data_IF_354520636185
#
_entry.id   IF_354520636185
#
_cell.length_a   1.000
_cell.length_b   1.000
_cell.length_c   1.000
_cell.angle_alpha   90.00
_cell.angle_beta   90.00
_cell.angle_gamma   90.00
#
_symmetry.space_group_name_H-M   'P 1'
#
loop_
_entity.id
_entity.type
_entity.pdbx_description
1 polymer ?
#
# COMPACT_ATOMS: atom_id res chain seq x y z
N UNK A 1 -10.62 21.59 -30.38
CA UNK A 1 -11.50 22.54 -28.93
C UNK A 1 -11.55 22.30 -27.87
N UNK A 2 -10.45 22.76 -27.08
CA UNK A 2 -10.73 22.42 -25.50
C UNK A 2 -11.94 22.90 -25.11
N UNK A 3 -12.78 21.29 -23.96
CA UNK A 3 -14.30 22.10 -23.51
C UNK A 3 -14.15 22.31 -22.02
N UNK A 4 -15.16 23.11 -22.30
CA UNK A 4 -15.44 24.25 -20.75
C UNK A 4 -14.98 23.73 -19.63
N UNK A 5 -14.73 24.77 -19.02
CA UNK A 5 -13.71 24.88 -17.35
C UNK A 5 -14.98 24.65 -16.40
N UNK A 6 -14.51 23.11 -16.04
CA UNK A 6 -15.57 22.78 -15.07
C UNK A 6 -15.98 21.08 -15.81
N UNK A 7 -15.72 21.02 -16.71
CA UNK A 7 -16.38 19.69 -17.21
C UNK A 7 -15.37 18.48 -16.87
N UNK A 8 -15.88 17.21 -16.36
CA UNK A 8 -15.29 16.54 -15.28
C UNK A 8 -14.87 15.65 -16.81
N UNK A 9 -15.76 15.45 -18.01
CA UNK A 9 -15.31 14.60 -19.17
C UNK A 9 -14.27 15.36 -19.99
N UNK A 10 -13.45 16.03 -19.64
CA UNK A 10 -12.66 17.09 -20.36
C UNK A 10 -11.58 15.81 -20.74
N UNK A 11 -11.44 14.84 -22.28
CA UNK A 11 -10.55 14.12 -22.58
C UNK A 11 -9.73 13.20 -21.74
N UNK A 12 -10.49 12.54 -20.91
CA UNK A 12 -9.00 10.88 -20.03
C UNK A 12 -9.86 9.93 -20.59
N UNK A 13 -10.29 9.78 -21.83
CA UNK A 13 -10.84 9.14 -22.70
C UNK A 13 -9.22 8.31 -23.05
N UNK A 14 -8.67 7.40 -22.70
CA UNK A 14 -7.44 6.48 -22.90
C UNK A 14 -6.56 5.78 -22.25
N UNK A 15 -6.67 6.74 -21.00
CA UNK A 15 -5.65 6.40 -19.62
C UNK A 15 -5.98 5.63 -18.47
N UNK A 16 -7.28 5.98 -18.33
CA UNK A 16 -8.11 5.29 -17.07
C UNK A 16 -9.04 4.23 -17.30
N UNK A 17 -8.22 3.50 -18.55
CA UNK A 17 -8.50 2.17 -19.08
C UNK A 17 -7.57 0.95 -18.48
N UNK A 18 -7.68 1.19 -17.13
CA UNK A 18 -7.25 -0.12 -16.27
C UNK A 18 -8.80 -0.64 -16.02
N UNK A 19 -9.91 -0.13 -16.27
CA UNK A 19 -11.00 -0.74 -16.16
C UNK A 19 -11.56 -0.67 -17.81
N UNK A 20 -10.95 -1.55 -18.45
CA UNK A 20 -11.03 -1.39 -20.37
C UNK A 20 -12.74 -2.89 -19.72
N UNK A 21 -13.07 -3.34 -18.60
CA UNK A 21 -14.24 -3.67 -18.48
C UNK A 21 -14.76 -2.29 -17.24
N UNK A 22 -15.79 -1.74 -17.79
CA UNK A 22 -16.40 -0.85 -16.60
C UNK A 22 -16.82 -0.57 -15.24
N UNK A 23 -16.65 0.14 -14.80
CA UNK A 23 -17.23 0.73 -13.29
C UNK A 23 -17.02 -0.10 -12.00
N UNK A 24 -16.00 0.40 -11.42
CA UNK A 24 -16.08 -0.66 -9.89
C UNK A 24 -18.07 -0.95 -9.79
N UNK A 25 -17.96 -2.15 -8.61
CA UNK A 25 -19.25 -2.28 -8.33
C UNK A 25 -20.21 -1.41 -7.41
N UNK A 26 -20.94 -0.95 -7.55
CA UNK A 26 -21.85 0.41 -6.80
C UNK A 26 -21.18 -0.45 -5.36
N UNK A 27 -21.56 0.95 -4.73
CA UNK A 27 -20.58 1.06 -3.61
C UNK A 27 -19.03 1.05 -3.55
N UNK A 28 -18.40 0.86 -4.08
CA UNK A 28 -17.24 0.71 -4.40
C UNK A 28 -16.78 2.03 -4.97
N UNK A 29 -17.21 2.77 -4.97
CA UNK A 29 -16.33 4.33 -5.46
C UNK A 29 -14.82 4.84 -4.90
N UNK A 30 -14.86 4.63 -3.23
CA UNK A 30 -13.89 5.02 -2.35
C UNK A 30 -12.58 3.71 -3.40
N UNK A 31 -12.62 2.97 -3.25
CA UNK A 31 -11.37 2.32 -3.80
C UNK A 31 -11.12 2.56 -4.90
N UNK A 32 -11.66 3.06 -6.10
CA UNK A 32 -11.20 3.41 -6.84
C UNK A 32 -10.48 5.11 -6.39
N UNK A 33 -10.63 5.78 -5.46
CA UNK A 33 -9.96 6.88 -5.07
C UNK A 33 -8.39 6.40 -4.34
N UNK A 34 -8.82 5.48 -3.58
CA UNK A 34 -7.74 4.88 -2.97
C UNK A 34 -6.51 4.37 -3.47
N UNK A 35 -6.85 3.77 -5.21
CA UNK A 35 -6.14 3.27 -5.81
C UNK A 35 -5.65 4.48 -6.71
N UNK A 36 -6.04 5.34 -6.94
CA UNK A 36 -5.88 7.20 -7.71
C UNK A 36 -4.75 7.59 -6.75
N UNK A 37 -4.89 7.25 -5.54
CA UNK A 37 -3.87 8.05 -4.23
C UNK A 37 -2.97 7.29 -4.69
N UNK A 38 -2.81 6.23 -4.48
CA UNK A 38 -1.93 5.06 -4.49
C UNK A 38 -0.96 4.78 -6.07
N UNK A 39 -1.50 4.64 -7.02
CA UNK A 39 -1.41 5.16 -8.21
C UNK A 39 -0.21 6.09 -8.23
N UNK A 40 -0.59 7.72 -8.02
CA UNK A 40 0.09 8.50 -8.04
C UNK A 40 1.52 8.83 -6.75
N UNK A 41 1.24 7.85 -5.47
CA UNK A 41 2.56 7.55 -4.41
C UNK A 41 3.34 7.09 -5.44
N UNK A 42 2.81 5.77 -5.76
CA UNK A 42 3.91 5.20 -6.30
C UNK A 42 4.74 5.68 -7.19
N UNK A 43 3.69 6.44 -8.81
CA UNK A 43 4.33 7.27 -9.92
C UNK A 43 5.34 8.37 -9.27
N UNK A 44 5.21 9.04 -8.40
CA UNK A 44 5.83 10.03 -7.43
C UNK A 44 7.47 9.28 -6.81
N UNK A 45 6.97 8.35 -6.27
CA UNK A 45 8.21 7.55 -5.79
C UNK A 45 9.46 7.14 -6.61
N UNK A 46 8.97 6.57 -7.73
CA UNK A 46 9.09 6.24 -9.00
C UNK A 46 9.74 7.59 -9.80
N UNK A 47 9.12 8.30 -9.85
CA UNK A 47 10.17 9.67 -10.23
C UNK A 47 11.15 9.69 -9.60
N UNK A 48 10.89 10.10 -8.36
CA UNK A 48 11.75 10.93 -7.47
C UNK A 48 13.15 10.23 -7.57
N UNK A 49 13.00 8.53 -7.30
CA UNK A 49 14.18 7.63 -7.60
C UNK A 49 15.28 7.47 -9.01
N UNK A 50 14.21 7.60 -9.60
CA UNK A 50 14.66 7.46 -11.57
C UNK A 50 14.84 8.60 -12.22
N UNK A 51 14.00 9.60 -11.61
CA UNK A 51 13.98 10.62 -12.69
C UNK A 51 13.42 10.88 -13.35
N UNK A 52 12.08 9.75 -14.24
CA UNK A 52 11.62 9.71 -15.37
C UNK A 52 10.94 8.60 -15.41
N UNK A 53 10.01 8.56 -15.79
CA UNK A 53 8.83 7.24 -15.88
C UNK A 53 8.80 6.67 -17.43
N UNK A 54 9.59 5.43 -17.53
CA UNK A 54 9.66 4.84 -18.49
C UNK A 54 8.30 4.30 -19.01
N UNK A 55 8.06 3.57 -20.16
CA UNK A 55 7.11 3.00 -20.54
C UNK A 55 7.13 1.39 -19.34
N UNK A 56 7.90 0.64 -19.62
CA UNK A 56 8.32 -0.43 -18.73
C UNK A 56 7.57 0.18 -17.35
N UNK A 57 8.43 1.08 -16.98
CA UNK A 57 7.75 1.59 -15.18
C UNK A 57 6.61 1.78 -15.16
N UNK A 58 5.64 2.58 -16.34
CA UNK A 58 4.36 2.94 -16.21
C UNK A 58 3.28 1.73 -16.02
N UNK A 59 4.02 0.54 -17.08
CA UNK A 59 3.50 -0.82 -16.64
C UNK A 59 3.34 -1.46 -15.63
N UNK A 60 4.48 -1.35 -14.80
CA UNK A 60 4.77 -2.33 -13.47
C UNK A 60 3.82 -1.13 -12.59
N UNK A 61 3.78 0.09 -12.43
CA UNK A 61 2.96 0.93 -12.00
C UNK A 61 1.49 0.84 -12.21
N UNK A 62 1.15 0.44 -13.30
CA UNK A 62 -0.43 -0.17 -13.40
C UNK A 62 -0.21 -2.10 -12.96
N UNK A 63 0.32 -2.66 -13.14
CA UNK A 63 0.08 -3.88 -12.17
C UNK A 63 -0.05 -3.79 -11.38
N UNK A 64 0.78 -2.81 -10.19
CA UNK A 64 0.62 -2.65 -9.14
C UNK A 64 -0.79 -2.09 -8.39
N UNK A 65 -0.94 -1.59 -9.50
CA UNK A 65 -2.44 -1.11 -9.24
C UNK A 65 -3.25 -2.03 -9.77
N UNK A 66 -3.38 -3.29 -9.96
CA UNK A 66 -4.52 -4.01 -10.25
C UNK A 66 -4.65 -5.05 -8.92
N UNK A 67 -3.08 -5.69 -8.64
CA UNK A 67 -2.86 -6.07 -7.30
C UNK A 67 -3.75 -5.24 -6.35
N UNK A 68 -3.51 -4.48 -5.88
CA UNK A 68 -3.98 -3.59 -5.28
C UNK A 68 -5.30 -3.65 -5.35
N UNK A 69 -6.07 -3.04 -6.70
CA UNK A 69 -7.29 -3.00 -6.61
C UNK A 69 -8.34 -4.44 -6.51
N UNK A 70 -7.28 -5.64 -6.96
CA UNK A 70 -8.22 -7.00 -6.86
C UNK A 70 -8.02 -7.26 -4.98
N UNK A 71 -7.45 -6.87 -4.18
CA UNK A 71 -7.16 -7.20 -2.71
C UNK A 71 -8.31 -6.44 -2.53
N UNK A 72 -8.24 -4.87 -2.21
CA UNK A 72 -9.11 -4.32 -2.31
C UNK A 72 -10.74 -4.66 -2.34
N UNK A 73 -11.18 -4.92 -3.49
CA UNK A 73 -11.97 -5.65 -3.58
C UNK A 73 -12.55 -6.68 -3.25
N UNK A 74 -11.75 -7.57 -2.62
CA UNK A 74 -12.14 -9.27 -2.41
C UNK A 74 -11.98 -8.84 -0.56
N UNK A 75 -11.52 -7.60 -0.34
CA UNK A 75 -11.65 -7.35 1.21
C UNK A 75 -13.15 -7.15 1.20
N UNK A 76 -13.13 -6.12 0.62
CA UNK A 76 -14.49 -5.12 0.49
C UNK A 76 -15.83 -6.56 0.06
N UNK A 77 -15.51 -7.22 -0.95
CA UNK A 77 -16.59 -8.99 -0.97
C UNK A 77 -16.62 -9.60 0.49
N UNK A 78 -15.84 -9.99 1.04
CA UNK A 78 -15.12 -10.50 2.73
C UNK A 78 -16.42 -9.73 3.69
N UNK A 79 -16.00 -8.51 3.85
CA UNK A 79 -16.66 -7.70 4.23
C UNK A 79 -18.50 -7.56 4.36
N UNK A 80 -18.78 -7.59 2.81
CA UNK A 80 -20.03 -7.32 2.65
C UNK A 80 -20.94 -8.97 2.25
N UNK A 81 -20.05 -10.15 1.99
CA UNK A 81 -20.78 -10.95 1.34
C UNK A 81 -21.06 -12.27 2.68
N UNK A 82 -20.52 -11.62 4.09
CA UNK A 82 -20.90 -12.39 5.54
C UNK A 82 -21.90 -13.48 5.32
N UNK A 83 -22.98 -13.16 4.87
CA UNK A 83 -23.99 -13.82 5.73
C UNK A 83 -24.11 -15.19 4.90
N UNK A 84 -23.17 -14.83 3.36
CA UNK A 84 -23.65 -16.37 1.95
C UNK A 84 -22.34 -17.06 2.05
N UNK A 85 -21.20 -17.00 2.30
CA UNK A 85 -19.77 -17.73 2.14
C UNK A 85 -19.93 -18.96 3.49
N UNK A 86 -19.54 -20.08 2.90
CA UNK A 86 -18.88 -20.85 3.48
C UNK A 86 -17.62 -20.84 3.88
N UNK A 87 -17.01 -21.25 5.25
CA UNK A 87 -15.90 -21.03 5.67
C UNK A 87 -14.62 -21.53 4.42
N UNK A 88 -14.93 -22.50 3.83
CA UNK A 88 -14.01 -23.29 2.90
C UNK A 88 -13.76 -21.89 2.03
N UNK A 89 -15.00 -21.28 1.18
CA UNK A 89 -14.63 -19.97 0.06
C UNK A 89 -14.28 -18.82 0.72
N UNK A 90 -14.70 -18.83 1.90
CA UNK A 90 -13.73 -17.61 2.98
C UNK A 90 -12.05 -17.66 2.87
N UNK A 91 -12.01 -18.66 3.30
CA UNK A 91 -10.36 -19.05 2.89
C UNK A 91 -9.80 -18.96 1.99
N UNK A 92 -10.77 -19.46 1.13
CA UNK A 92 -9.97 -19.17 -0.64
C UNK A 92 -10.33 -17.41 -0.74
N UNK A 93 -11.00 -16.92 -0.81
CA UNK A 93 -10.69 -15.52 -0.71
C UNK A 93 -9.84 -14.27 0.04
N UNK A 94 -9.53 -15.11 1.44
CA UNK A 94 -8.14 -14.62 2.04
C UNK A 94 -6.99 -14.97 1.23
N UNK A 95 -6.86 -16.18 0.81
CA UNK A 95 -5.60 -16.36 0.21
C UNK A 95 -5.55 -15.92 -0.68
N UNK A 96 -6.23 -15.49 -1.60
CA UNK A 96 -6.41 -14.68 -3.11
C UNK A 96 -6.21 -13.03 -2.43
N UNK A 97 -6.53 -12.84 -1.59
CA UNK A 97 -6.27 -11.37 -0.88
C UNK A 97 -4.36 -11.29 -0.59
N UNK A 98 -4.34 -12.12 -0.01
CA UNK A 98 -2.79 -12.50 0.15
C UNK A 98 -1.95 -12.76 -0.93
N UNK A 99 -2.44 -13.61 -1.86
CA UNK A 99 -1.43 -13.63 -3.14
C UNK A 99 -1.71 -12.48 -4.04
N UNK A 100 -2.76 -11.62 -4.13
CA UNK A 100 -2.60 -10.13 -4.64
C UNK A 100 -1.74 -8.94 -3.95
N UNK A 101 -1.46 -9.15 -2.26
CA UNK A 101 -0.98 -8.08 -1.82
C UNK A 101 0.82 -8.62 -2.26
N UNK A 102 1.06 -10.22 -2.22
CA UNK A 102 2.26 -10.26 -2.70
C UNK A 102 2.53 -10.06 -4.18
N UNK A 103 1.47 -10.32 -4.61
CA UNK A 103 1.97 -9.53 -6.47
C UNK A 103 2.20 -8.11 -6.28
N UNK A 104 1.54 -7.39 -5.68
CA UNK A 104 1.57 -6.17 -5.67
C UNK A 104 3.10 -6.05 -5.13
N UNK A 105 3.44 -6.42 -3.77
CA UNK A 105 4.73 -6.11 -3.29
C UNK A 105 6.22 -6.53 -4.03
N UNK A 106 5.48 -7.84 -4.91
CA UNK A 106 6.99 -7.69 -5.65
C UNK A 106 7.15 -6.99 -6.99
N UNK A 107 5.93 -6.69 -7.74
CA UNK A 107 5.90 -5.61 -8.53
C UNK A 107 6.41 -3.98 -8.19
N UNK A 108 6.43 -3.46 -6.92
CA UNK A 108 7.46 -2.69 -6.31
C UNK A 108 8.60 -2.84 -6.26
N UNK A 109 8.88 -4.00 -5.69
CA UNK A 109 10.30 -4.38 -5.82
C UNK A 109 10.97 -4.47 -7.11
N UNK A 110 10.65 -4.79 -7.85
CA UNK A 110 10.43 -4.61 -9.54
C UNK A 110 11.01 -3.04 -9.94
N UNK A 111 10.09 -2.00 -9.27
CA UNK A 111 9.93 -0.94 -9.31
C UNK A 111 11.56 0.06 -8.33
N UNK A 112 11.94 -1.31 -7.93
CA UNK A 112 12.98 -0.46 -6.80
C UNK A 112 12.17 0.37 -5.88
N UNK A 113 11.80 -0.40 -5.20
CA UNK A 113 10.64 1.05 -3.97
C UNK A 113 10.58 0.43 -2.70
N UNK A 114 11.93 -0.94 -2.62
CA UNK A 114 12.01 -1.34 -1.26
C UNK A 114 12.15 -0.37 -0.27
N UNK A 115 11.42 -0.65 0.77
CA UNK A 115 11.88 0.10 1.88
C UNK A 115 13.25 -0.46 2.51
N UNK A 116 14.05 0.39 2.21
CA UNK A 116 15.22 0.41 2.81
C UNK A 116 15.16 0.17 4.67
N UNK A 117 14.92 -0.67 4.98
CA UNK A 117 14.75 -1.36 6.17
C UNK A 117 15.79 -0.65 7.50
N UNK A 118 16.04 0.91 7.51
CA UNK A 118 16.87 1.59 8.27
C UNK A 118 16.17 1.60 9.45
N UNK A 119 14.75 1.96 9.61
CA UNK A 119 13.80 1.58 10.80
C UNK A 119 13.19 0.03 11.08
N UNK A 120 13.68 -0.77 10.82
CA UNK A 120 12.90 -1.98 11.01
C UNK A 120 13.38 -3.09 12.14
N UNK A 121 14.82 -2.85 12.48
CA UNK A 121 15.66 -3.66 13.52
C UNK A 121 14.24 -3.01 14.51
N UNK A 122 14.30 -1.66 15.25
CA UNK A 122 13.05 -1.73 16.31
C UNK A 122 11.93 -2.74 16.09
N UNK A 123 11.07 -3.50 15.23
CA UNK A 123 10.45 -4.27 15.52
C UNK A 123 10.81 -5.59 15.23
N UNK A 124 11.88 -5.99 15.22
CA UNK A 124 12.50 -7.46 15.56
C UNK A 124 12.97 -6.91 17.15
N UNK A 125 13.00 -6.41 17.67
CA UNK A 125 13.20 -6.24 19.20
C UNK A 125 12.74 -6.53 19.76
N UNK A 126 12.78 -8.08 20.99
CA UNK A 126 12.16 -8.51 21.36
C UNK A 126 11.26 -7.38 22.46
N UNK A 127 9.90 -7.48 22.32
CA UNK A 127 9.48 -6.73 23.41
C UNK A 127 10.14 -6.34 25.14
N UNK A 128 10.45 -7.61 25.52
CA UNK A 128 11.31 -7.75 26.59
C UNK A 128 12.16 -7.30 27.10
N UNK A 129 12.96 -7.11 25.91
CA UNK A 129 14.53 -6.02 25.35
C UNK A 129 14.14 -4.56 25.61
N UNK A 130 12.74 -4.23 24.46
CA UNK A 130 12.52 -2.73 24.76
C UNK A 130 11.97 -2.00 26.47
N UNK A 131 11.45 -3.47 27.30
CA UNK A 131 10.95 -2.98 28.60
C UNK A 131 12.59 -2.25 29.80
N UNK A 132 13.40 -3.73 29.38
CA UNK A 132 14.85 -3.59 30.00
C UNK A 132 15.29 -2.30 29.53
N UNK A 133 15.37 -1.29 28.48
CA UNK A 133 15.94 -0.36 28.23
C UNK A 133 15.52 1.55 28.92
N UNK A 134 14.17 1.12 29.17
CA UNK A 134 13.21 2.17 29.81
C UNK A 134 13.73 1.88 31.09
N UNK A 135 13.83 0.54 31.88
CA UNK A 135 14.43 0.54 33.44
C UNK A 135 15.78 1.08 33.39
N UNK A 136 16.59 1.28 32.30
CA UNK A 136 18.52 1.41 32.56
C UNK A 136 18.04 3.07 32.43
N UNK A 137 17.49 3.76 32.43
CA UNK A 137 17.61 5.26 32.05
C UNK A 137 17.39 6.23 33.16
N UNK A 138 16.14 5.18 34.02
CA UNK A 138 15.60 5.66 35.43
C UNK A 138 16.69 5.60 36.68
N UNK A 139 17.86 5.08 36.37
CA UNK A 139 18.78 4.15 37.39
C UNK A 139 19.69 5.85 38.04
N UNK A 140 19.24 6.29 38.66
CA UNK A 140 19.89 7.97 39.92
C UNK A 140 21.13 8.13 39.55
N UNK A 141 21.48 9.12 39.67
CA UNK A 141 23.22 8.87 39.43
C UNK A 141 23.85 9.05 40.80
N UNK A 142 24.49 8.13 41.54
CA UNK A 142 24.63 8.24 42.64
C UNK A 142 26.31 8.93 42.87
N UNK A 143 25.41 10.21 43.16
CA UNK A 143 26.86 11.26 43.52
C UNK A 143 27.73 10.87 44.47
N UNK A 144 28.57 10.76 43.97
CA UNK A 144 30.05 10.40 44.66
C UNK A 144 30.28 11.59 45.59
N UNK A 145 30.32 10.91 46.97
CA UNK A 145 30.37 11.94 48.35
C UNK A 145 32.03 12.26 48.27
N UNK A 146 31.92 13.76 48.32
CA UNK A 146 33.61 14.56 48.03
C UNK A 146 34.02 14.38 49.02
N UNK A 147 35.62 13.69 49.02
CA UNK A 147 36.33 13.69 49.73
C UNK A 147 36.89 14.71 50.43
N UNK A 148 37.01 15.19 51.62
CA UNK A 148 37.74 16.40 52.10
C UNK A 148 39.10 16.15 51.86
#
# INVERSE_FOLDING_TARGET
MPGPKGNRNRTTHGTYGFLAIGSLPKGASYIRRQLGVFEKFVANAVKDKHGAITLYRAALIQSAVRHEGRAQLLTRWLRDGEAGLKLLERMAVLREIGAASDQRDRVLKLLDLEIEDAGFASLYTSPATLAQQDTISDAPAISSPGSN
#
